data_IF_877167781620
#
_entry.id   IF_877167781620
#
_cell.length_a   1.000
_cell.length_b   1.000
_cell.length_c   1.000
_cell.angle_alpha   90.00
_cell.angle_beta   90.00
_cell.angle_gamma   90.00
#
_symmetry.space_group_name_H-M   'P 1'
#
loop_
_entity.id
_entity.type
_entity.pdbx_description
1 polymer ?
#
# COMPACT_ATOMS: atom_id res chain seq x y z
N UNK A 1 32.83 -68.07 37.43
CA UNK A 1 31.97 -69.73 37.51
C UNK A 1 30.83 -68.89 38.33
N UNK A 2 29.74 -68.56 37.45
CA UNK A 2 27.75 -68.14 37.80
C UNK A 2 27.47 -67.49 36.85
N UNK A 3 26.68 -68.01 35.99
CA UNK A 3 25.47 -68.11 35.70
C UNK A 3 24.78 -67.25 35.78
N UNK A 4 24.17 -66.72 34.49
CA UNK A 4 22.91 -66.39 34.15
C UNK A 4 21.92 -65.33 34.47
N UNK A 5 21.56 -64.42 33.26
CA UNK A 5 20.10 -64.01 33.36
C UNK A 5 19.92 -63.85 32.22
N UNK A 6 18.50 -64.47 31.60
CA UNK A 6 17.68 -64.50 30.76
C UNK A 6 17.02 -63.31 29.97
N UNK A 7 17.07 -62.54 28.84
CA UNK A 7 16.30 -61.53 28.45
C UNK A 7 16.00 -62.08 26.65
N UNK A 8 14.68 -62.19 26.41
CA UNK A 8 14.14 -62.56 25.75
C UNK A 8 13.85 -61.30 24.84
N UNK A 9 14.90 -61.31 23.43
CA UNK A 9 14.46 -59.88 22.89
C UNK A 9 13.26 -60.46 21.69
N UNK A 10 12.14 -59.60 22.20
CA UNK A 10 10.89 -59.57 21.65
C UNK A 10 11.11 -58.58 20.36
N UNK A 11 11.22 -58.51 18.95
CA UNK A 11 11.42 -57.77 17.95
C UNK A 11 9.71 -57.34 17.73
N UNK A 12 9.63 -56.60 18.20
CA UNK A 12 8.66 -55.84 17.89
C UNK A 12 8.54 -55.02 16.79
N UNK A 13 8.06 -55.27 15.54
CA UNK A 13 8.10 -54.92 13.78
C UNK A 13 7.10 -53.61 13.68
N UNK A 14 7.38 -52.51 14.82
CA UNK A 14 6.56 -51.28 14.29
C UNK A 14 6.34 -50.57 12.79
N UNK A 15 5.57 -51.26 12.74
CA UNK A 15 5.93 -50.36 10.69
C UNK A 15 5.26 -49.18 11.16
N UNK A 16 6.09 -47.93 11.03
CA UNK A 16 5.91 -46.91 10.96
C UNK A 16 5.26 -46.39 9.84
N UNK A 17 4.09 -46.16 9.80
CA UNK A 17 3.12 -45.60 8.42
C UNK A 17 4.16 -43.68 8.76
N UNK A 18 4.67 -43.44 7.92
CA UNK A 18 5.19 -42.19 7.06
C UNK A 18 4.23 -41.52 6.54
N UNK A 19 3.74 -40.45 7.26
CA UNK A 19 2.57 -39.25 6.81
C UNK A 19 3.08 -38.46 6.04
N UNK A 20 4.01 -38.39 4.73
CA UNK A 20 3.98 -37.82 4.17
C UNK A 20 2.79 -36.29 4.43
N UNK A 21 3.31 -35.10 4.17
CA UNK A 21 2.58 -34.41 4.19
C UNK A 21 1.94 -34.01 2.20
N UNK A 22 0.50 -33.95 2.39
CA UNK A 22 -0.25 -34.13 1.10
C UNK A 22 0.27 -32.89 0.49
N UNK A 23 0.99 -32.63 -0.29
CA UNK A 23 1.25 -31.14 -0.69
C UNK A 23 -0.27 -30.55 -1.56
N UNK A 24 -1.07 -30.05 -1.12
CA UNK A 24 -2.81 -29.54 -1.82
C UNK A 24 -1.78 -29.62 -3.19
N UNK A 25 -2.55 -29.72 -4.45
CA UNK A 25 -2.10 -29.52 -5.81
C UNK A 25 -2.44 -27.71 -5.85
N UNK A 26 -1.60 -27.47 -7.23
CA UNK A 26 -1.71 -25.96 -7.58
C UNK A 26 -3.13 -26.08 -8.09
N UNK A 27 -3.76 -24.51 -7.61
CA UNK A 27 -5.12 -24.25 -7.77
C UNK A 27 -4.99 -23.04 -8.93
N UNK A 28 -5.38 -23.49 -10.77
CA UNK A 28 -5.43 -22.24 -11.63
C UNK A 28 -6.06 -21.37 -11.14
N UNK A 29 -7.53 -21.56 -10.70
CA UNK A 29 -8.57 -20.96 -10.83
C UNK A 29 -8.45 -19.59 -9.67
N UNK A 30 -7.20 -20.29 -8.37
CA UNK A 30 -6.36 -19.28 -7.55
C UNK A 30 -5.64 -18.50 -7.97
N UNK A 31 -4.79 -19.16 -9.09
CA UNK A 31 -3.78 -18.30 -10.03
C UNK A 31 -4.07 -17.16 -10.80
N UNK A 32 -5.72 -17.19 -11.38
CA UNK A 32 -6.43 -16.76 -11.75
C UNK A 32 -6.45 -15.06 -11.81
N UNK A 33 -7.20 -15.28 -10.19
CA UNK A 33 -7.70 -14.54 -9.15
C UNK A 33 -6.12 -13.77 -9.02
N UNK A 34 -4.72 -13.88 -8.55
CA UNK A 34 -3.47 -13.44 -8.58
C UNK A 34 -3.18 -12.91 -9.79
N UNK A 35 -3.30 -13.40 -10.84
CA UNK A 35 -3.01 -12.51 -11.96
C UNK A 35 -3.95 -11.13 -12.22
N UNK A 36 -4.72 -11.19 -11.14
CA UNK A 36 -5.30 -9.66 -11.45
C UNK A 36 -4.37 -8.56 -10.57
N UNK A 37 -3.48 -9.00 -9.75
CA UNK A 37 -2.34 -7.74 -9.65
C UNK A 37 -1.54 -7.82 -10.76
N UNK A 38 -1.40 -8.53 -11.93
CA UNK A 38 -0.23 -8.44 -13.04
C UNK A 38 -0.92 -7.87 -14.01
N UNK A 39 -2.52 -7.49 -14.06
CA UNK A 39 -3.60 -7.46 -15.28
C UNK A 39 -3.17 -5.74 -15.85
N UNK A 40 -2.55 -4.86 -14.61
CA UNK A 40 -2.87 -3.76 -15.61
C UNK A 40 -1.39 -3.82 -15.85
N UNK A 41 -0.17 -4.31 -16.07
CA UNK A 41 1.27 -3.60 -16.13
C UNK A 41 1.17 -4.89 -17.41
N UNK A 42 0.87 -6.32 -17.02
CA UNK A 42 1.06 -7.30 -17.94
C UNK A 42 -0.31 -8.10 -19.02
N UNK A 43 0.09 -8.25 -19.88
CA UNK A 43 -0.54 -9.19 -20.64
C UNK A 43 -0.59 -9.73 -21.19
N UNK A 44 -1.00 -11.33 -21.16
CA UNK A 44 -1.18 -12.67 -21.22
C UNK A 44 -2.20 -13.08 -22.62
N UNK A 45 -2.46 -13.96 -22.95
CA UNK A 45 -3.11 -14.71 -24.07
C UNK A 45 -3.01 -13.95 -25.17
N UNK A 46 -3.98 -14.11 -26.14
CA UNK A 46 -4.24 -13.44 -27.61
C UNK A 46 -3.95 -12.30 -27.65
N UNK A 47 -3.69 -11.82 -28.96
CA UNK A 47 -3.45 -10.35 -28.84
C UNK A 47 -2.76 -9.70 -27.72
N UNK A 48 -2.10 -10.17 -27.13
CA UNK A 48 -1.16 -9.52 -25.59
C UNK A 48 0.25 -8.82 -26.73
N UNK A 49 -0.08 -7.51 -25.47
CA UNK A 49 1.30 -6.41 -26.19
C UNK A 49 1.58 -6.10 -24.96
N UNK A 50 2.77 -5.64 -25.14
CA UNK A 50 3.94 -4.60 -24.29
C UNK A 50 2.77 -3.58 -23.72
N UNK A 51 3.05 -3.11 -21.85
CA UNK A 51 2.20 -1.97 -21.22
C UNK A 51 3.10 -1.69 -20.71
N UNK A 52 2.95 -1.36 -18.84
CA UNK A 52 4.01 -0.69 -18.24
C UNK A 52 4.72 -1.85 -17.85
N UNK A 53 4.66 -3.34 -18.06
CA UNK A 53 5.05 -4.04 -18.27
C UNK A 53 5.17 -5.25 -19.66
N UNK A 54 6.21 -5.91 -20.13
CA UNK A 54 6.21 -6.70 -21.25
C UNK A 54 5.03 -7.85 -21.21
N UNK A 55 4.57 -8.07 -22.35
CA UNK A 55 3.85 -9.09 -22.79
C UNK A 55 4.20 -10.56 -22.25
N UNK A 56 3.33 -11.37 -21.61
CA UNK A 56 3.45 -12.74 -21.12
C UNK A 56 3.89 -14.34 -21.90
N UNK A 57 3.62 -13.85 -23.09
CA UNK A 57 3.47 -14.92 -23.73
C UNK A 57 4.47 -15.77 -24.15
N UNK A 58 4.65 -16.98 -24.13
CA UNK A 58 6.20 -17.97 -24.73
C UNK A 58 7.01 -17.37 -23.12
N UNK A 59 6.35 -17.02 -22.38
CA UNK A 59 7.52 -16.71 -20.76
C UNK A 59 8.62 -17.82 -20.30
N UNK A 60 8.06 -19.11 -20.73
CA UNK A 60 8.75 -20.25 -19.86
C UNK A 60 9.89 -20.66 -21.23
N UNK A 61 11.16 -20.47 -20.71
CA UNK A 61 11.71 -20.75 -21.74
C UNK A 61 12.59 -19.41 -22.31
N UNK A 62 11.99 -18.28 -21.93
CA UNK A 62 12.54 -17.14 -22.75
C UNK A 62 13.57 -16.73 -21.58
N UNK A 63 14.86 -15.98 -21.98
CA UNK A 63 16.08 -15.34 -21.59
C UNK A 63 15.20 -13.92 -21.17
N UNK A 64 15.74 -13.61 -19.98
CA UNK A 64 15.15 -12.61 -19.08
C UNK A 64 15.61 -10.57 -20.23
N UNK A 65 14.64 -10.27 -19.78
CA UNK A 65 14.86 -8.98 -20.78
C UNK A 65 14.91 -9.17 -22.20
N UNK A 66 14.19 -10.04 -23.07
CA UNK A 66 14.15 -10.25 -24.35
C UNK A 66 13.43 -10.53 -24.89
N UNK A 67 11.97 -9.58 -24.86
CA UNK A 67 10.51 -9.59 -25.33
C UNK A 67 11.33 -8.05 -26.52
N UNK A 68 10.81 -8.28 -27.52
CA UNK A 68 11.01 -7.49 -28.35
C UNK A 68 10.24 -6.04 -28.07
N UNK A 69 10.52 -4.97 -28.99
CA UNK A 69 9.92 -3.28 -28.37
C UNK A 69 9.33 -2.80 -26.86
N UNK A 70 10.09 -3.49 -26.49
CA UNK A 70 10.00 -3.85 -24.60
C UNK A 70 11.14 -3.02 -23.87
N UNK A 71 11.49 -1.80 -23.45
CA UNK A 71 12.30 -0.91 -22.79
C UNK A 71 12.62 -1.66 -21.37
N UNK A 72 13.09 -2.79 -20.95
CA UNK A 72 13.54 -3.11 -19.72
C UNK A 72 15.02 -2.01 -18.76
N UNK A 73 15.01 -2.65 -17.94
CA UNK A 73 15.34 -2.04 -16.95
C UNK A 73 17.18 -2.52 -17.24
N UNK A 74 18.05 -1.76 -17.02
CA UNK A 74 19.73 -2.67 -17.71
C UNK A 74 20.02 -3.36 -16.85
N UNK A 75 19.65 -3.63 -15.38
CA UNK A 75 19.97 -4.73 -14.52
C UNK A 75 19.31 -6.43 -15.29
N UNK A 76 17.90 -6.02 -15.82
CA UNK A 76 17.34 -6.65 -16.17
C UNK A 76 17.57 -7.58 -17.76
N UNK A 77 18.21 -6.90 -18.56
CA UNK A 77 18.85 -7.15 -19.72
C UNK A 77 20.30 -7.71 -19.60
N UNK A 78 21.12 -7.26 -18.69
CA UNK A 78 22.21 -7.82 -17.83
C UNK A 78 21.87 -9.15 -17.61
N UNK A 79 21.44 -9.71 -16.94
CA UNK A 79 20.96 -11.01 -16.24
C UNK A 79 20.72 -11.88 -17.45
N UNK A 80 19.25 -11.17 -18.34
CA UNK A 80 19.00 -12.01 -19.78
C UNK A 80 20.59 -12.61 -19.93
N UNK A 81 21.77 -11.51 -20.75
CA UNK A 81 23.02 -11.79 -21.45
C UNK A 81 24.20 -12.91 -20.54
N UNK A 82 23.64 -12.48 -18.86
CA UNK A 82 24.45 -13.59 -17.60
C UNK A 82 23.44 -14.82 -18.04
N UNK A 83 22.62 -15.31 -18.51
CA UNK A 83 22.01 -16.87 -18.90
C UNK A 83 20.78 -17.03 -17.85
N UNK A 84 20.46 -15.62 -17.24
CA UNK A 84 18.61 -15.68 -16.80
C UNK A 84 17.93 -16.54 -17.75
N UNK A 85 17.01 -17.52 -17.62
CA UNK A 85 16.27 -17.81 -18.30
C UNK A 85 15.00 -18.61 -17.61
N UNK A 86 13.81 -18.05 -17.87
CA UNK A 86 12.56 -18.00 -17.21
C UNK A 86 12.19 -19.21 -17.19
N UNK A 87 11.91 -19.79 -16.10
CA UNK A 87 11.18 -21.22 -15.90
C UNK A 87 10.83 -21.78 -14.30
N UNK A 88 10.06 -22.60 -13.92
CA UNK A 88 9.27 -22.84 -12.72
C UNK A 88 10.44 -22.10 -11.37
N UNK A 89 11.34 -22.32 -11.28
CA UNK A 89 12.22 -21.93 -10.50
C UNK A 89 12.41 -20.55 -10.40
N UNK A 90 12.84 -19.95 -11.26
CA UNK A 90 13.58 -18.68 -11.57
C UNK A 90 12.08 -17.60 -11.63
N UNK A 91 11.10 -17.88 -12.34
CA UNK A 91 9.92 -17.70 -11.82
C UNK A 91 9.33 -17.27 -10.63
N UNK A 92 9.59 -18.09 -9.93
CA UNK A 92 8.85 -18.14 -8.34
C UNK A 92 9.58 -17.37 -7.78
N UNK A 93 10.96 -17.23 -7.73
CA UNK A 93 12.22 -16.87 -7.34
C UNK A 93 11.91 -15.25 -7.43
N UNK A 94 11.49 -15.19 -8.54
CA UNK A 94 11.30 -13.49 -8.90
C UNK A 94 9.71 -13.15 -8.74
N UNK A 95 9.05 -13.90 -8.55
CA UNK A 95 7.75 -13.06 -8.04
C UNK A 95 7.88 -13.23 -6.87
N UNK A 96 8.56 -14.25 -5.80
CA UNK A 96 8.33 -13.73 -4.35
C UNK A 96 9.23 -12.57 -4.17
N UNK A 97 9.99 -12.21 -4.64
CA UNK A 97 10.88 -10.80 -4.34
C UNK A 97 11.56 -10.23 -5.41
N UNK A 98 11.03 -9.93 -6.70
CA UNK A 98 11.41 -8.84 -7.72
C UNK A 98 12.71 -8.14 -7.45
N UNK A 99 12.56 -6.95 -7.10
CA UNK A 99 13.20 -6.12 -6.39
C UNK A 99 14.82 -6.93 -5.59
N UNK A 100 14.90 -7.68 -4.71
CA UNK A 100 15.33 -8.57 -4.73
C UNK A 100 16.23 -9.82 -5.32
N UNK A 101 15.78 -10.46 -5.88
CA UNK A 101 16.16 -11.42 -6.86
C UNK A 101 16.96 -10.50 -8.04
N UNK A 102 16.03 -9.31 -9.01
CA UNK A 102 17.24 -8.77 -9.97
C UNK A 102 17.29 -7.21 -8.74
N UNK A 103 18.64 -6.65 -8.78
CA UNK A 103 18.52 -5.38 -8.21
C UNK A 103 18.35 -4.23 -8.97
N UNK A 104 17.91 -3.55 -8.90
CA UNK A 104 17.52 -2.48 -10.48
C UNK A 104 16.81 -2.47 -11.18
N UNK A 105 15.84 -3.86 -10.53
CA UNK A 105 15.02 -3.85 -11.91
C UNK A 105 13.44 -2.83 -11.81
N UNK A 106 12.47 -2.43 -12.86
CA UNK A 106 12.17 -1.80 -12.76
C UNK A 106 10.69 -2.25 -12.53
N UNK A 107 10.24 -3.38 -12.04
CA UNK A 107 9.13 -3.92 -11.41
C UNK A 107 8.59 -3.96 -10.11
N UNK A 108 7.31 -2.68 -10.14
CA UNK A 108 7.13 -2.48 -8.69
C UNK A 108 6.55 -3.58 -7.91
N UNK A 109 6.22 -4.36 -8.25
CA UNK A 109 6.01 -5.51 -7.65
C UNK A 109 6.31 -5.97 -6.03
N UNK A 110 5.79 -5.91 -5.10
CA UNK A 110 6.23 -5.73 -3.91
C UNK A 110 6.48 -7.69 -3.55
N UNK A 111 5.95 -8.04 -4.44
CA UNK A 111 6.01 -9.63 -4.21
C UNK A 111 4.66 -10.82 -3.73
N UNK A 112 4.97 -12.11 -4.10
CA UNK A 112 3.89 -12.97 -3.61
C UNK A 112 4.48 -13.72 -2.19
N UNK A 113 3.77 -13.54 -1.08
CA UNK A 113 4.62 -13.77 0.25
C UNK A 113 4.54 -15.19 0.27
N UNK A 114 3.05 -15.55 -0.02
CA UNK A 114 2.56 -17.27 -0.03
C UNK A 114 3.54 -18.02 -1.05
N UNK A 115 4.34 -19.43 -0.65
CA UNK A 115 4.56 -19.96 -1.67
C UNK A 115 3.42 -20.71 -2.72
N UNK A 116 2.64 -21.02 -2.09
CA UNK A 116 1.06 -21.30 -2.84
C UNK A 116 0.43 -20.60 -3.69
N UNK A 117 0.44 -19.15 -3.55
CA UNK A 117 0.74 -18.56 -4.31
C UNK A 117 0.89 -18.36 -6.03
N UNK A 118 2.78 -18.47 -5.46
CA UNK A 118 3.42 -18.70 -6.96
C UNK A 118 2.96 -19.89 -7.31
N UNK A 119 2.73 -21.18 -6.29
CA UNK A 119 3.01 -22.15 -7.35
C UNK A 119 1.42 -22.18 -8.56
N UNK A 120 0.30 -21.13 -8.04
CA UNK A 120 -1.05 -21.48 -8.21
C UNK A 120 -0.74 -20.47 -9.28
N UNK A 121 -0.59 -19.50 -9.59
CA UNK A 121 -0.02 -18.39 -10.57
C UNK A 121 0.84 -18.82 -11.76
N UNK A 122 1.61 -19.56 -11.29
CA UNK A 122 2.77 -20.18 -12.51
C UNK A 122 1.88 -21.25 -12.87
N UNK A 123 0.97 -22.05 -12.10
CA UNK A 123 0.25 -23.25 -12.94
C UNK A 123 -0.87 -22.69 -13.79
N UNK A 124 -1.38 -21.47 -13.65
CA UNK A 124 -2.71 -20.48 -14.08
C UNK A 124 -1.70 -20.21 -15.90
N UNK A 125 -0.47 -19.50 -15.69
CA UNK A 125 0.54 -19.07 -16.27
C UNK A 125 1.02 -19.95 -17.27
N UNK A 126 1.31 -21.20 -17.27
CA UNK A 126 1.65 -21.66 -18.14
C UNK A 126 0.39 -22.10 -18.72
N UNK A 127 -0.59 -22.07 -18.98
CA UNK A 127 -2.01 -22.62 -19.61
C UNK A 127 -2.02 -21.27 -20.48
N UNK A 128 -2.22 -20.18 -19.74
CA UNK A 128 -2.46 -19.20 -20.66
C UNK A 128 -1.45 -18.41 -21.37
N UNK A 129 0.01 -18.07 -21.06
CA UNK A 129 0.93 -17.43 -21.56
C UNK A 129 1.91 -18.30 -23.18
N UNK A 130 0.08 -19.55 -23.87
CA UNK A 130 0.69 -20.30 -24.77
C UNK A 130 1.61 -21.92 -24.80
N UNK A 131 2.10 -21.69 -23.44
CA UNK A 131 2.41 -22.96 -22.85
C UNK A 131 1.18 -24.25 -23.56
N UNK A 132 1.67 -24.52 -24.69
CA UNK A 132 0.77 -25.64 -24.85
C UNK A 132 1.76 -27.17 -25.18
N UNK A 133 1.82 -28.24 -24.93
CA UNK A 133 0.68 -28.42 -24.86
C UNK A 133 -0.56 -28.89 -24.00
N UNK A 134 -1.91 -28.38 -24.67
CA UNK A 134 -2.70 -28.40 -26.11
C UNK A 134 -3.63 -27.29 -26.40
N UNK A 135 -4.04 -26.78 -26.99
CA UNK A 135 -5.20 -25.89 -27.34
C UNK A 135 -6.13 -26.48 -27.56
N UNK A 136 -7.59 -25.29 -26.98
CA UNK A 136 -8.85 -24.81 -27.35
C UNK A 136 -9.56 -23.43 -26.28
N UNK A 137 -9.47 -22.62 -26.57
CA UNK A 137 -10.33 -21.34 -27.09
C UNK A 137 -11.53 -21.17 -26.76
N UNK A 138 -11.84 -19.96 -25.98
CA UNK A 138 -12.91 -18.56 -26.28
C UNK A 138 -14.13 -18.69 -26.17
N UNK A 139 -15.31 -17.82 -25.57
CA UNK A 139 -16.19 -16.97 -26.23
C UNK A 139 -15.95 -15.87 -24.88
N UNK A 140 -16.01 -14.82 -25.59
CA UNK A 140 -16.38 -13.31 -24.99
C UNK A 140 -17.47 -12.96 -24.76
N UNK A 141 -18.25 -11.74 -23.69
CA UNK A 141 -19.23 -11.22 -23.04
C UNK A 141 -19.57 -10.38 -24.26
N UNK A 142 -20.99 -9.55 -24.21
CA UNK A 142 -20.93 -8.11 -24.43
C UNK A 142 -22.18 -7.81 -23.06
N UNK A 143 -21.70 -6.43 -23.16
CA UNK A 143 -22.02 -5.14 -22.79
C UNK A 143 -23.52 -4.99 -22.32
N UNK A 144 -23.84 -3.91 -21.47
CA UNK A 144 -24.46 -2.66 -21.18
C UNK A 144 -25.38 -2.47 -21.89
N UNK A 145 -26.59 -1.41 -21.02
CA UNK A 145 -27.11 -0.31 -21.28
C UNK A 145 -27.11 0.79 -20.08
N UNK A 146 -27.52 2.03 -20.35
CA UNK A 146 -27.32 3.18 -19.21
C UNK A 146 -28.73 4.04 -19.74
N UNK A 147 -29.45 4.64 -18.85
CA UNK A 147 -30.28 5.57 -18.63
C UNK A 147 -30.21 6.28 -18.07
N UNK A 148 -29.96 8.19 -18.25
CA UNK A 148 -30.43 9.29 -17.79
C UNK A 148 -32.21 9.26 -17.17
N UNK A 149 -32.44 10.04 -16.50
CA UNK A 149 -32.54 11.55 -16.26
C UNK A 149 -33.17 11.67 -15.10
N UNK A 150 -32.80 13.07 -14.11
CA UNK A 150 -34.09 13.82 -13.36
C UNK A 150 -33.95 14.68 -12.30
N UNK A 151 -33.17 15.56 -12.41
CA UNK A 151 -33.29 16.36 -11.31
C UNK A 151 -34.16 17.11 -11.21
N UNK A 152 -34.47 17.33 -9.87
CA UNK A 152 -35.70 18.53 -9.27
C UNK A 152 -35.23 19.50 -8.36
N UNK A 153 -34.59 20.39 -8.48
CA UNK A 153 -34.26 21.41 -7.72
C UNK A 153 -35.44 22.32 -7.25
N UNK A 154 -35.72 21.75 -5.60
CA UNK A 154 -36.90 22.79 -5.17
C UNK A 154 -35.75 23.93 -4.12
N UNK A 155 -36.51 25.42 -4.80
CA UNK A 155 -36.20 26.30 -4.44
C UNK A 155 -35.73 26.99 -2.96
N UNK A 156 -34.88 27.59 -2.67
CA UNK A 156 -34.55 28.63 -1.08
C UNK A 156 -35.29 29.37 -0.75
N UNK A 157 -36.34 28.96 -0.08
CA UNK A 157 -36.41 30.59 0.85
C UNK A 157 -35.57 30.72 2.69
N UNK A 158 -34.96 31.53 2.32
CA UNK A 158 -34.43 32.68 3.41
C UNK A 158 -34.99 32.52 4.58
N UNK A 159 -35.17 32.16 5.95
CA UNK A 159 -35.95 32.53 7.50
C UNK A 159 -35.72 33.67 7.41
N UNK A 160 -36.72 33.92 7.57
CA UNK A 160 -37.02 35.36 8.10
C UNK A 160 -36.64 35.24 10.14
N UNK A 161 -35.63 36.40 10.68
CA UNK A 161 -35.19 36.22 11.84
C UNK A 161 -36.52 36.04 12.65
N UNK A 162 -35.83 34.92 13.10
CA UNK A 162 -37.12 34.27 14.55
C UNK A 162 -36.67 35.24 15.59
N UNK A 163 -37.73 35.56 16.26
CA UNK A 163 -37.98 36.16 17.53
C UNK A 163 -37.79 35.47 18.46
N UNK A 164 -37.22 34.03 18.27
CA UNK A 164 -37.59 32.52 19.45
C UNK A 164 -36.20 32.59 20.17
N UNK A 165 -35.67 33.15 20.75
CA UNK A 165 -34.74 32.88 21.84
C UNK A 165 -34.51 31.50 21.96
N UNK A 166 -33.56 30.35 21.54
CA UNK A 166 -33.91 29.76 22.34
C UNK A 166 -33.51 29.08 23.77
N UNK A 167 -34.48 28.25 24.28
CA UNK A 167 -33.70 28.23 26.52
C UNK A 167 -32.98 27.77 26.83
N UNK A 168 -31.80 26.94 25.98
CA UNK A 168 -30.79 26.47 26.18
C UNK A 168 -29.32 27.11 26.24
N UNK A 169 -28.45 26.51 26.95
CA UNK A 169 -27.01 27.22 27.29
C UNK A 169 -27.02 28.57 27.90
N UNK A 170 -25.73 28.88 28.51
CA UNK A 170 -25.93 30.13 29.02
C UNK A 170 -26.31 31.64 28.43
N UNK A 171 -26.19 31.14 26.92
CA UNK A 171 -26.03 32.31 26.09
C UNK A 171 -27.37 32.32 25.49
N UNK A 172 -28.10 31.12 25.28
CA UNK A 172 -29.49 31.06 24.58
C UNK A 172 -29.02 31.42 23.12
N UNK A 173 -28.44 30.88 22.76
CA UNK A 173 -27.60 30.24 20.99
C UNK A 173 -27.70 29.07 20.77
N UNK A 174 -28.31 29.04 19.34
CA UNK A 174 -27.99 27.59 18.63
C UNK A 174 -29.16 26.89 18.72
N UNK A 175 -28.67 25.50 18.53
CA UNK A 175 -29.49 24.50 18.79
C UNK A 175 -28.92 23.12 19.66
N UNK A 176 -29.55 22.47 20.45
CA UNK A 176 -29.42 21.03 20.25
C UNK A 176 -29.08 20.31 18.97
N UNK A 177 -27.73 19.91 18.98
CA UNK A 177 -27.62 18.72 17.41
C UNK A 177 -28.34 17.50 17.89
N UNK A 178 -28.91 17.06 16.71
CA UNK A 178 -29.45 15.66 16.90
C UNK A 178 -28.98 14.61 16.58
N UNK A 179 -29.13 13.47 17.40
CA UNK A 179 -28.28 12.41 17.32
C UNK A 179 -27.89 12.02 15.77
N UNK A 180 -28.80 12.06 14.78
CA UNK A 180 -28.45 12.26 13.88
C UNK A 180 -27.30 12.81 12.72
N UNK A 181 -27.53 14.14 13.37
CA UNK A 181 -26.29 15.34 12.53
C UNK A 181 -25.28 14.96 13.84
N UNK A 182 -24.88 14.49 14.58
CA UNK A 182 -23.65 13.98 15.29
C UNK A 182 -23.50 13.09 14.64
N UNK A 183 -23.86 11.84 14.46
CA UNK A 183 -23.73 10.51 14.01
C UNK A 183 -22.88 10.66 12.32
N UNK A 184 -23.54 11.57 11.47
CA UNK A 184 -23.46 12.06 10.38
C UNK A 184 -21.75 12.91 10.33
N UNK A 185 -21.24 13.45 11.17
CA UNK A 185 -20.41 14.83 11.01
C UNK A 185 -19.28 13.56 11.88
N UNK A 186 -19.52 12.82 13.30
CA UNK A 186 -18.63 12.47 14.27
C UNK A 186 -18.60 10.85 13.97
N UNK A 187 -17.14 10.76 12.58
CA UNK A 187 -16.81 9.77 12.25
C UNK A 187 -15.47 9.38 12.62
N UNK A 188 -15.08 9.73 13.50
CA UNK A 188 -14.11 9.95 14.52
C UNK A 188 -13.52 8.35 14.44
N UNK A 189 -12.42 7.99 14.41
CA UNK A 189 -11.66 6.48 14.75
C UNK A 189 -10.72 6.97 15.47
N UNK A 190 -10.73 6.76 17.07
CA UNK A 190 -9.81 6.80 17.96
C UNK A 190 -8.74 5.83 17.79
N UNK A 191 -7.60 5.41 18.61
CA UNK A 191 -6.22 4.83 18.82
C UNK A 191 -6.87 3.34 19.55
N UNK A 192 -7.73 3.27 20.18
CA UNK A 192 -8.66 2.32 21.12
C UNK A 192 -9.67 1.81 20.67
N UNK A 193 -9.74 1.76 19.14
CA UNK A 193 -10.94 1.75 18.26
C UNK A 193 -12.17 1.98 18.62
N UNK A 194 -12.29 3.74 19.22
CA UNK A 194 -13.47 4.67 19.63
C UNK A 194 -14.14 4.63 18.75
N UNK A 195 -15.07 4.47 17.65
CA UNK A 195 -15.61 5.04 17.00
C UNK A 195 -16.06 4.12 15.30
N UNK A 196 -15.26 3.13 15.64
CA UNK A 196 -15.69 2.00 14.97
C UNK A 196 -16.61 1.59 14.33
N UNK A 197 -17.13 1.63 12.93
CA UNK A 197 -18.58 1.30 12.39
C UNK A 197 -18.39 -0.49 12.34
N UNK A 198 -19.57 -0.94 12.83
CA UNK A 198 -19.14 -2.24 12.28
C UNK A 198 -19.79 -2.31 10.74
N UNK A 199 -18.67 -3.82 10.78
CA UNK A 199 -18.10 -3.81 9.12
C UNK A 199 -16.98 -4.62 9.06
N UNK A 200 -16.76 -5.18 7.67
CA UNK A 200 -15.38 -5.75 7.87
C UNK A 200 -15.28 -6.06 6.15
N UNK A 201 -13.59 -6.43 5.70
CA UNK A 201 -13.36 -6.29 4.36
C UNK A 201 -12.08 -6.93 4.24
N UNK A 202 -11.74 -7.44 3.82
CA UNK A 202 -10.55 -8.85 2.74
C UNK A 202 -9.30 -7.70 1.87
N UNK A 203 -8.77 -8.57 1.90
CA UNK A 203 -7.04 -7.75 0.95
C UNK A 203 -7.49 -7.73 -0.34
N UNK A 204 -8.10 -8.95 -0.76
CA UNK A 204 -8.23 -9.28 -1.91
C UNK A 204 -9.46 -8.47 -2.73
N UNK A 205 -10.77 -8.32 -1.71
CA UNK A 205 -11.84 -6.79 -2.32
C UNK A 205 -11.17 -6.15 -1.97
N UNK A 206 -10.09 -5.47 -1.23
CA UNK A 206 -9.78 -4.39 -1.14
C UNK A 206 -8.48 -3.97 -2.14
N UNK A 207 -7.82 -4.79 -2.79
CA UNK A 207 -6.95 -4.86 -4.22
C UNK A 207 -7.67 -4.19 -5.45
N UNK A 208 -9.16 -4.66 -5.35
CA UNK A 208 -10.09 -4.74 -6.79
C UNK A 208 -10.76 -3.10 -6.33
N UNK A 209 -10.78 -2.81 -5.23
CA UNK A 209 -11.11 -1.27 -4.75
C UNK A 209 -9.63 -0.24 -4.91
N UNK A 210 -8.81 -0.56 -4.37
CA UNK A 210 -7.41 0.15 -4.57
C UNK A 210 -7.17 0.07 -5.82
N UNK A 211 -7.04 -0.59 -6.85
CA UNK A 211 -7.14 -0.56 -8.29
C UNK A 211 -7.79 0.91 -9.06
N UNK A 212 -9.21 0.53 -7.99
CA UNK A 212 -10.02 1.18 -8.98
C UNK A 212 -10.04 2.63 -8.66
N UNK A 213 -10.13 3.35 -7.12
CA UNK A 213 -10.25 4.31 -6.42
C UNK A 213 -8.83 5.35 -6.52
N UNK A 214 -7.62 3.72 -5.90
CA UNK A 214 -6.44 4.99 -5.56
C UNK A 214 -5.29 4.69 -6.25
N UNK A 215 -5.41 3.54 -7.41
CA UNK A 215 -4.41 3.26 -8.07
C UNK A 215 -3.55 4.87 -8.56
N UNK A 216 -4.57 4.77 -9.76
CA UNK A 216 -4.29 6.20 -10.16
C UNK A 216 -2.79 7.17 -9.77
N UNK A 217 -3.66 7.16 -8.57
CA UNK A 217 -2.61 8.19 -8.03
C UNK A 217 -1.45 7.50 -7.10
N UNK A 218 -2.08 6.73 -6.29
CA UNK A 218 -1.01 6.13 -5.28
C UNK A 218 -0.33 4.69 -6.21
N UNK A 219 -0.23 4.65 -6.93
CA UNK A 219 0.60 3.15 -7.56
C UNK A 219 -0.21 2.04 -7.64
N UNK A 220 -0.50 0.86 -8.62
CA UNK A 220 -0.66 -0.14 -8.24
C UNK A 220 -0.48 -1.32 -6.66
N UNK A 221 0.61 -0.62 -5.90
CA UNK A 221 1.08 -1.27 -5.04
C UNK A 221 1.78 -0.45 -3.58
N UNK A 222 0.94 1.31 -4.09
CA UNK A 222 0.98 2.25 -3.47
C UNK A 222 2.51 2.70 -3.12
N UNK A 223 3.27 2.30 -4.60
CA UNK A 223 4.48 3.12 -4.30
C UNK A 223 4.58 4.33 -4.64
N UNK A 224 2.95 5.18 -4.97
CA UNK A 224 3.03 6.32 -5.66
C UNK A 224 3.52 6.91 -7.01
N UNK A 225 2.38 7.58 -7.63
CA UNK A 225 2.52 7.61 -9.05
C UNK A 225 3.47 9.45 -9.70
N UNK A 226 4.38 10.01 -9.80
CA UNK A 226 4.68 11.37 -9.95
C UNK A 226 5.15 11.82 -9.06
N UNK A 227 4.12 12.57 -8.15
CA UNK A 227 4.82 13.50 -6.66
C UNK A 227 3.19 12.71 -6.08
N UNK A 228 2.84 12.44 -5.95
CA UNK A 228 1.10 12.00 -5.55
C UNK A 228 1.99 11.46 -3.97
N UNK A 229 1.84 11.06 -3.05
CA UNK A 229 1.71 10.11 -1.95
C UNK A 229 2.14 8.41 -1.71
N UNK A 230 3.21 8.57 -1.27
CA UNK A 230 3.98 6.84 -0.97
C UNK A 230 3.08 6.41 0.04
N UNK A 231 1.94 5.43 0.05
CA UNK A 231 1.74 4.42 0.86
C UNK A 231 1.87 3.28 1.41
N UNK A 232 3.06 2.58 0.69
CA UNK A 232 3.79 1.38 1.22
C UNK A 232 5.41 1.43 0.72
N UNK A 233 6.31 1.09 1.85
CA UNK A 233 7.54 1.12 1.83
C UNK A 233 8.49 2.22 2.45
N UNK A 234 9.76 2.13 2.74
CA UNK A 234 10.31 2.62 2.99
C UNK A 234 10.72 2.52 4.78
N UNK A 235 10.60 0.97 5.04
CA UNK A 235 11.23 0.58 6.15
C UNK A 235 12.33 0.81 6.36
N UNK A 236 13.11 1.07 7.58
CA UNK A 236 14.23 1.03 8.27
C UNK A 236 14.80 2.76 7.59
N UNK A 237 13.98 3.60 7.06
CA UNK A 237 14.81 4.59 6.38
C UNK A 237 14.65 6.45 7.11
N UNK A 238 13.74 5.80 8.33
CA UNK A 238 13.83 6.88 9.33
C UNK A 238 14.66 7.52 9.51
N UNK A 239 16.26 7.15 9.97
CA UNK A 239 17.01 7.81 9.83
C UNK A 239 18.35 8.15 8.70
N UNK A 240 17.88 7.75 7.50
CA UNK A 240 18.48 8.15 6.39
C UNK A 240 18.48 9.78 6.32
N UNK A 241 19.04 10.29 5.61
CA UNK A 241 19.44 11.66 5.01
C UNK A 241 18.19 12.63 4.45
N UNK A 242 16.90 11.40 3.41
CA UNK A 242 15.60 11.95 2.89
C UNK A 242 14.81 10.51 3.17
N UNK A 243 14.16 10.22 4.87
CA UNK A 243 13.47 9.22 5.15
C UNK A 243 12.23 8.68 4.07
N UNK A 244 11.71 7.89 3.62
CA UNK A 244 10.60 7.66 3.19
C UNK A 244 9.14 7.23 4.34
N UNK A 245 8.20 7.81 4.76
CA UNK A 245 7.67 8.55 5.83
C UNK A 245 5.90 7.39 5.22
N UNK A 246 5.86 6.31 5.32
CA UNK A 246 5.05 5.90 4.69
C UNK A 246 3.92 4.97 6.22
N UNK A 247 2.95 4.28 5.72
CA UNK A 247 1.96 3.84 6.84
C UNK A 247 2.71 3.17 7.33
N UNK A 248 3.33 1.77 6.46
CA UNK A 248 4.04 0.62 7.45
C UNK A 248 5.60 0.97 7.64
N UNK A 249 5.91 1.95 7.45
CA UNK A 249 7.49 3.16 7.99
C UNK A 249 7.43 4.02 9.04
N UNK A 250 6.07 4.75 9.47
CA UNK A 250 6.26 5.69 10.26
C UNK A 250 4.95 5.78 11.16
N UNK A 251 3.67 5.80 10.19
CA UNK A 251 2.46 5.70 11.02
C UNK A 251 2.15 4.82 12.00
N UNK A 252 2.06 5.73 13.58
CA UNK A 252 1.48 4.85 14.85
C UNK A 252 0.49 4.10 14.99
N UNK A 253 -0.62 4.55 14.29
CA UNK A 253 -2.09 3.71 14.65
C UNK A 253 -2.80 3.45 13.08
N UNK A 254 -3.36 2.53 13.03
CA UNK A 254 -4.25 1.96 12.36
C UNK A 254 -5.77 2.82 12.28
N UNK A 255 -6.29 3.48 13.62
CA UNK A 255 -7.04 4.07 13.02
C UNK A 255 -7.11 5.45 12.52
N UNK A 256 -5.79 5.60 12.34
CA UNK A 256 -5.44 7.26 11.83
C UNK A 256 -5.79 6.62 10.22
N UNK A 257 -5.66 5.85 9.64
CA UNK A 257 -5.49 4.71 8.39
C UNK A 257 -7.36 5.19 7.83
N UNK A 258 -7.83 4.02 8.99
CA UNK A 258 -9.44 3.89 8.48
C UNK A 258 -10.38 5.26 8.69
N UNK A 259 -9.51 6.14 9.24
CA UNK A 259 -10.94 7.43 9.75
C UNK A 259 -10.17 8.34 8.33
N UNK A 260 -8.82 8.81 8.12
CA UNK A 260 -8.69 9.71 6.95
C UNK A 260 -9.22 8.77 5.64
N UNK A 261 -8.49 7.73 5.16
CA UNK A 261 -9.45 7.03 4.29
C UNK A 261 -10.63 7.34 4.20
N UNK A 262 -11.72 6.90 5.13
CA UNK A 262 -13.38 7.35 5.30
C UNK A 262 -13.54 8.32 5.31
N UNK A 263 -12.94 9.63 5.41
CA UNK A 263 -13.09 11.04 5.69
C UNK A 263 -12.66 11.86 4.59
N UNK A 264 -11.61 11.34 4.06
CA UNK A 264 -10.74 12.06 3.11
C UNK A 264 -10.10 12.02 1.82
N UNK A 265 -10.59 10.65 1.53
CA UNK A 265 -10.30 9.39 0.30
C UNK A 265 -11.86 9.05 -0.40
N UNK A 266 -11.67 8.85 -1.52
CA UNK A 266 -10.90 9.18 -2.70
C UNK A 266 -10.42 11.19 -3.00
N UNK A 267 -9.61 11.31 -3.18
CA UNK A 267 -8.91 12.73 -3.36
C UNK A 267 -9.87 13.40 -4.52
N UNK A 268 -10.73 14.45 -3.99
CA UNK A 268 -11.60 14.93 -5.10
C UNK A 268 -13.01 14.44 -5.26
N UNK A 269 -13.60 13.11 -4.41
CA UNK A 269 -14.47 12.32 -4.40
C UNK A 269 -14.25 11.44 -2.72
N UNK A 270 -14.36 12.81 -1.80
CA UNK A 270 -14.14 12.11 -0.40
C UNK A 270 -15.32 11.82 0.05
N UNK A 271 -15.76 10.78 0.88
CA UNK A 271 -16.73 10.03 1.51
C UNK A 271 -17.72 9.25 0.68
N UNK A 272 -17.18 8.65 -0.39
CA UNK A 272 -17.79 8.02 -1.65
C UNK A 272 -17.73 6.40 -1.37
N UNK A 273 -16.95 6.12 -0.20
CA UNK A 273 -16.77 4.52 -0.07
C UNK A 273 -17.54 4.24 0.84
N UNK A 274 -18.31 2.97 1.28
CA UNK A 274 -18.94 2.12 2.32
C UNK A 274 -18.10 1.66 3.27
N UNK A 275 -18.22 2.15 4.79
CA UNK A 275 -17.70 1.25 5.83
C UNK A 275 -17.01 0.43 5.68
N UNK A 276 -17.55 -0.91 4.79
CA UNK A 276 -16.63 -2.64 4.33
C UNK A 276 -16.26 -2.01 3.28
N UNK A 277 -15.90 -1.18 2.32
CA UNK A 277 -14.73 -1.10 1.00
C UNK A 277 -13.68 -0.26 2.13
N UNK A 278 -13.92 0.68 2.93
CA UNK A 278 -12.75 1.29 3.71
C UNK A 278 -11.87 -0.19 4.48
N UNK A 279 -12.68 -0.86 5.17
CA UNK A 279 -12.03 -2.08 6.18
C UNK A 279 -11.47 -2.48 4.76
N UNK A 280 -11.31 -3.15 3.47
CA UNK A 280 -11.22 -4.16 2.49
C UNK A 280 -10.17 -2.87 1.98
N UNK A 281 -10.09 -2.09 1.69
CA UNK A 281 -8.78 -1.14 1.65
C UNK A 281 -7.91 -0.85 2.40
N UNK A 282 -8.03 -1.17 4.02
CA UNK A 282 -7.01 -0.68 4.83
C UNK A 282 -7.04 -1.99 5.06
N UNK A 283 -7.59 -3.35 4.85
CA UNK A 283 -6.66 -4.48 4.91
C UNK A 283 -5.58 -4.48 3.67
N UNK A 284 -5.87 -4.23 2.42
CA UNK A 284 -5.16 -4.43 1.67
C UNK A 284 -3.87 -3.07 1.51
N UNK A 285 -3.77 -1.88 2.11
CA UNK A 285 -2.71 -0.95 2.85
C UNK A 285 -1.77 -1.80 4.15
N UNK A 286 -2.48 -2.53 4.84
CA UNK A 286 -2.09 -3.45 5.65
C UNK A 286 -0.91 -4.73 5.27
N UNK A 287 -1.46 -5.18 4.21
CA UNK A 287 -0.77 -6.77 3.10
C UNK A 287 0.16 -5.66 2.29
N UNK A 288 0.23 -4.57 1.49
CA UNK A 288 1.05 -3.47 1.00
C UNK A 288 2.53 -3.68 2.61
N UNK A 289 2.19 -3.09 3.17
CA UNK A 289 2.91 -2.83 4.05
C UNK A 289 3.71 -4.15 4.90
N UNK A 290 3.51 -5.30 4.62
CA UNK A 290 3.57 -6.32 5.47
C UNK A 290 3.27 -6.39 6.88
N UNK A 291 2.48 -6.06 6.99
CA UNK A 291 1.83 -5.58 8.42
C UNK A 291 0.64 -7.39 8.83
N UNK A 292 0.53 -7.50 7.33
CA UNK A 292 -0.57 -8.86 7.25
C UNK A 292 0.25 -9.51 6.07
N UNK A 293 0.43 -10.59 6.17
CA UNK A 293 0.81 -11.42 5.38
C UNK A 293 0.31 -12.21 4.35
N UNK A 294 -1.14 -12.52 4.80
CA UNK A 294 -2.62 -13.20 4.62
C UNK A 294 -3.30 -12.75 3.44
N UNK A 295 -3.69 -12.82 2.36
CA UNK A 295 -3.89 -12.58 1.33
C UNK A 295 -5.35 -12.05 1.33
N UNK A 296 -6.28 -13.47 2.28
CA UNK A 296 -7.17 -13.90 2.49
C UNK A 296 -7.48 -13.49 3.71
N UNK A 297 -6.60 -11.94 4.30
CA UNK A 297 -6.99 -11.44 6.21
C UNK A 297 -8.14 -11.32 5.48
N UNK A 298 -8.84 -10.92 6.88
CA UNK A 298 -10.12 -10.04 6.85
C UNK A 298 -9.99 -9.10 8.16
N UNK A 299 -10.15 -8.06 7.57
CA UNK A 299 -9.90 -6.99 8.67
C UNK A 299 -11.59 -6.80 8.78
N UNK A 300 -11.93 -6.52 10.28
CA UNK A 300 -13.18 -6.11 11.24
C UNK A 300 -12.86 -5.26 11.94
N UNK A 301 -14.00 -4.81 12.68
CA UNK A 301 -14.58 -3.97 13.82
C UNK A 301 -14.06 -4.65 15.09
N UNK A 302 -13.98 -6.32 14.47
CA UNK A 302 -14.15 -7.27 16.10
C UNK A 302 -12.11 -7.08 16.53
N UNK A 303 -11.20 -7.24 15.46
CA UNK A 303 -10.17 -7.83 15.21
C UNK A 303 -8.94 -6.91 15.03
N UNK A 304 -9.44 -5.24 14.75
CA UNK A 304 -8.90 -4.04 14.70
C UNK A 304 -7.96 -3.93 15.33
N UNK A 305 -8.03 -4.03 16.92
CA UNK A 305 -7.36 -3.47 18.05
C UNK A 305 -6.41 -4.42 18.05
N UNK A 306 -6.32 -5.49 17.36
CA UNK A 306 -4.78 -6.36 17.71
C UNK A 306 -3.73 -6.27 16.35
N UNK A 307 -4.26 -5.19 15.44
CA UNK A 307 -3.45 -4.66 14.58
C UNK A 307 -2.51 -3.55 15.00
N UNK A 308 -1.08 -3.76 15.26
CA UNK A 308 -0.29 -2.64 15.80
C UNK A 308 0.77 -2.55 14.91
N UNK A 309 0.53 -0.90 14.28
CA UNK A 309 1.97 -0.95 13.16
C UNK A 309 3.10 -0.42 13.65
N UNK A 310 4.98 -0.65 13.03
CA UNK A 310 6.08 -1.02 13.51
C UNK A 310 6.12 0.41 14.27
N UNK A 311 5.69 1.58 13.94
CA UNK A 311 6.46 2.34 14.30
C UNK A 311 5.75 3.19 15.48
N UNK A 312 4.96 2.68 16.20
CA UNK A 312 3.58 2.92 17.08
C UNK A 312 4.48 3.49 18.75
N UNK A 313 5.44 2.56 19.16
CA UNK A 313 5.85 2.97 19.99
C UNK A 313 7.14 3.84 20.02
N UNK A 314 7.10 4.92 18.71
CA UNK A 314 8.19 5.84 18.51
C UNK A 314 7.85 7.21 18.03
N UNK A 315 6.79 7.74 18.96
CA UNK A 315 6.49 9.02 19.23
C UNK A 315 6.37 9.25 20.89
N UNK A 316 6.95 10.76 20.93
CA UNK A 316 6.98 11.26 22.22
C UNK A 316 6.22 12.30 22.04
N UNK A 317 5.83 12.72 23.19
CA UNK A 317 4.92 14.05 23.29
C UNK A 317 5.97 15.01 23.17
N UNK A 318 5.67 16.39 22.66
CA UNK A 318 6.73 17.52 22.47
C UNK A 318 7.20 17.86 23.71
N UNK A 319 8.61 17.64 23.92
CA UNK A 319 9.82 17.95 25.24
C UNK A 319 10.76 18.59 24.86
N UNK A 320 10.69 20.00 23.83
CA UNK A 320 11.69 20.83 23.84
C UNK A 320 12.04 21.44 25.20
N UNK A 321 10.97 21.58 25.96
CA UNK A 321 10.94 22.30 27.22
C UNK A 321 12.04 21.19 28.34
N UNK A 322 12.34 20.11 27.84
CA UNK A 322 13.53 19.13 28.68
C UNK A 322 14.92 19.57 27.48
N UNK A 323 14.55 19.75 26.60
CA UNK A 323 15.67 19.85 25.44
C UNK A 323 17.09 20.82 26.14
N UNK A 324 18.24 20.56 26.14
CA UNK A 324 19.34 21.43 26.44
C UNK A 324 19.30 22.58 25.81
N UNK A 325 19.12 22.70 24.77
CA UNK A 325 19.26 23.50 23.41
C UNK A 325 18.29 24.70 23.59
N UNK A 326 16.83 24.42 24.30
CA UNK A 326 15.65 24.87 24.29
C UNK A 326 15.43 25.32 26.00
N UNK A 327 15.68 24.51 26.67
CA UNK A 327 15.31 24.19 28.14
C UNK A 327 16.53 26.05 28.51
N UNK A 328 17.55 25.66 27.93
CA UNK A 328 18.90 27.21 28.28
C UNK A 328 18.06 28.86 27.92
N UNK A 329 17.75 29.29 28.85
CA UNK A 329 17.31 30.84 28.17
C UNK A 329 18.78 31.50 28.62
N UNK A 330 19.47 30.66 28.22
CA UNK A 330 21.11 31.89 28.23
C UNK A 330 21.25 33.23 27.51
N UNK A 331 21.67 34.10 27.74
CA UNK A 331 21.70 35.58 27.36
C UNK A 331 22.36 35.64 26.02
N UNK A 332 22.22 35.88 25.12
CA UNK A 332 22.80 36.37 23.49
C UNK A 332 24.28 36.59 23.96
N UNK A 333 25.04 36.27 23.24
CA UNK A 333 26.44 37.00 23.15
C UNK A 333 26.33 37.90 22.19
N UNK A 334 27.15 38.84 23.04
CA UNK A 334 26.90 40.47 22.10
C UNK A 334 27.83 41.01 21.44
N UNK A 335 29.41 40.69 21.65
CA UNK A 335 30.45 40.83 21.22
C UNK A 335 31.27 39.83 20.79
N UNK A 336 32.43 39.53 20.24
CA UNK A 336 33.00 38.74 19.68
C UNK A 336 32.41 36.82 19.43
N UNK A 337 31.47 37.11 19.33
CA UNK A 337 30.81 35.58 19.48
C UNK A 337 30.76 34.68 18.56
N UNK A 338 32.14 34.99 17.50
CA UNK A 338 32.80 33.73 16.74
C UNK A 338 34.32 34.03 16.09
N UNK A 339 34.76 33.05 16.97
CA UNK A 339 36.25 33.12 16.49
C UNK A 339 36.51 33.15 14.59
N UNK A 340 37.11 34.16 14.08
CA UNK A 340 37.76 34.09 12.83
C UNK A 340 36.46 34.50 11.67
N UNK A 341 36.88 34.18 10.37
CA UNK A 341 36.03 35.01 9.66
C UNK A 341 34.70 33.80 9.15
N UNK A 342 33.40 35.44 8.90
CA UNK A 342 32.27 34.22 8.37
C UNK A 342 32.68 33.82 7.13
N UNK A 343 31.89 32.51 6.67
CA UNK A 343 32.07 32.41 5.46
C UNK A 343 30.65 31.99 5.09
N UNK A 344 30.76 32.01 3.47
CA UNK A 344 29.05 31.99 3.46
C UNK A 344 28.98 30.12 2.52
N UNK A 345 28.40 29.45 2.84
CA UNK A 345 28.04 28.16 2.64
C UNK A 345 26.95 27.91 2.20
N UNK A 346 25.67 28.49 2.14
CA UNK A 346 25.07 28.14 0.78
C UNK A 346 24.27 29.94 0.81
N UNK A 347 23.58 29.42 -0.94
CA UNK A 347 23.11 31.04 -0.97
C UNK A 347 21.94 30.31 -1.42
N UNK A 348 20.52 30.57 -1.51
CA UNK A 348 19.12 30.08 -2.18
C UNK A 348 19.26 30.39 -3.61
N UNK A 349 20.12 31.74 -4.45
CA UNK A 349 19.65 31.99 -5.56
C UNK A 349 21.03 30.81 -6.17
N UNK A 350 21.68 29.92 -5.88
CA UNK A 350 22.47 28.52 -6.33
C UNK A 350 20.91 27.27 -6.71
N UNK A 351 19.70 27.13 -5.70
CA UNK A 351 19.10 26.44 -6.64
C UNK A 351 18.11 27.26 -7.08
N UNK A 352 17.79 28.51 -7.00
CA UNK A 352 16.96 29.24 -8.11
C UNK A 352 15.37 28.68 -8.46
N UNK A 353 14.75 28.24 -7.62
CA UNK A 353 13.59 27.94 -7.70
C UNK A 353 12.40 28.84 -7.23
N UNK A 354 12.68 29.57 -6.86
CA UNK A 354 11.23 30.83 -6.32
C UNK A 354 10.92 31.74 -7.30
N UNK A 355 9.79 31.38 -7.52
CA UNK A 355 9.29 32.31 -8.96
C UNK A 355 9.60 33.65 -9.47
N UNK A 356 10.17 34.21 -10.94
CA UNK A 356 10.84 35.35 -10.87
C UNK A 356 9.38 35.88 -11.02
N UNK A 357 9.44 37.36 -11.12
CA UNK A 357 9.05 38.72 -11.72
C UNK A 357 9.11 38.79 -13.14
N UNK A 358 7.95 39.13 -13.69
CA UNK A 358 8.15 39.49 -14.81
C UNK A 358 9.05 40.37 -15.69
N UNK A 359 9.94 41.16 -14.29
CA UNK A 359 10.55 41.79 -14.70
C UNK A 359 12.15 41.26 -14.37
N UNK A 360 12.46 40.20 -14.06
CA UNK A 360 14.00 39.11 -13.76
C UNK A 360 13.68 39.69 -12.17
N UNK A 361 13.05 40.39 -11.60
CA UNK A 361 13.17 40.73 -10.17
C UNK A 361 12.09 39.64 -9.34
N UNK A 362 12.90 38.56 -8.15
CA UNK A 362 12.15 37.85 -7.28
C UNK A 362 10.72 38.31 -6.84
N UNK A 363 9.64 37.76 -7.57
CA UNK A 363 8.41 37.79 -6.44
C UNK A 363 8.15 37.76 -4.96
N UNK A 364 9.45 37.97 -4.65
CA UNK A 364 9.63 37.01 -3.16
C UNK A 364 8.97 37.61 -2.11
N UNK A 365 7.90 37.58 -1.22
CA UNK A 365 7.41 38.41 -0.15
C UNK A 365 8.67 38.58 0.57
N UNK A 366 9.49 39.45 0.30
CA UNK A 366 10.58 39.73 1.72
C UNK A 366 12.32 40.06 1.14
N UNK A 367 11.77 41.05 -0.04
CA UNK A 367 12.79 42.15 -0.12
C UNK A 367 12.97 43.33 0.45
N UNK A 368 14.01 43.04 1.57
CA UNK A 368 14.28 44.46 2.37
C UNK A 368 15.42 44.61 1.40
N UNK A 369 15.07 46.20 1.29
CA UNK A 369 16.01 46.85 0.50
C UNK A 369 16.77 46.95 1.10
#
# INVERSE_FOLDING_TARGET
MSKSLEYAAALAFVAGVIFLPQRAAADAAHGEKIFARCKACHAVGEGAKNRAGPQLNGIFGRPAGSVEDYRYSKAMTEAGAQGLVWNGDTLAAYLAAPKNFVKGNKMAFPGLKKPKDVEDLLEWLKTESGGSAEASENVASPSRSSGSEGADRASTAAPAASKNRPAHGIYNLGRRATEAEVAAWDIDVRADGTGLPVGRGNVMDGEELFTEHCAACHGDFGEGTGRWPVLAGGQGTLTDERPVKTIGSYWPYLSTVYDYVRRAMPFGNARALSDDDVYAITAYLLYLNDVVTEDDFELSNENFEEIRLPNEANFKPDDRLSEPEYAEKAEPCMSDCKPGPVVVDMRAAVLDVTPDADNGEDVGAGSVD
#
